data_IF_548059884574
#
_entry.id   IF_548059884574
#
_cell.length_a   1.000
_cell.length_b   1.000
_cell.length_c   1.000
_cell.angle_alpha   90.00
_cell.angle_beta   90.00
_cell.angle_gamma   90.00
#
_symmetry.space_group_name_H-M   'P 1'
#
loop_
_entity.id
_entity.type
_entity.pdbx_description
1 polymer ?
#
# COMPACT_ATOMS: atom_id res chain seq x y z
N UNK A 1 8.58 7.00 -2.49
CA UNK A 1 9.72 6.07 -1.26
C UNK A 1 9.21 4.70 -1.80
N UNK A 2 10.37 3.63 -1.43
CA UNK A 2 10.16 2.27 -1.73
C UNK A 2 9.82 1.60 -0.58
N UNK A 3 8.21 0.85 -0.26
CA UNK A 3 8.82 -0.29 0.26
C UNK A 3 9.67 -1.31 0.04
N UNK A 4 10.09 -2.13 0.70
CA UNK A 4 11.48 -3.17 0.38
C UNK A 4 10.74 -4.26 1.07
N UNK A 5 11.31 -5.46 0.44
CA UNK A 5 10.50 -6.77 0.99
C UNK A 5 11.30 -6.95 2.37
N UNK A 6 12.48 -6.42 2.56
CA UNK A 6 12.61 -6.39 4.01
C UNK A 6 11.68 -5.95 5.13
N UNK A 7 11.28 -4.53 5.13
CA UNK A 7 10.59 -3.93 6.07
C UNK A 7 9.42 -4.42 5.72
N UNK A 8 8.87 -5.13 4.49
CA UNK A 8 7.14 -6.22 4.57
C UNK A 8 7.82 -7.01 5.62
N UNK A 9 8.89 -7.95 5.69
CA UNK A 9 9.01 -8.94 6.35
C UNK A 9 9.01 -8.43 8.04
N UNK A 10 9.84 -7.68 8.47
CA UNK A 10 9.60 -7.09 9.61
C UNK A 10 8.17 -6.64 10.38
N UNK A 11 7.50 -6.14 9.43
CA UNK A 11 5.80 -6.13 9.61
C UNK A 11 5.17 -6.62 10.12
N UNK A 12 5.38 -8.03 9.12
CA UNK A 12 4.97 -9.23 9.76
C UNK A 12 5.52 -10.63 10.34
N UNK A 13 6.89 -10.54 10.84
CA UNK A 13 7.23 -11.36 11.54
C UNK A 13 7.96 -12.75 10.18
N UNK A 14 8.58 -12.59 9.08
CA UNK A 14 8.85 -13.14 8.12
C UNK A 14 10.45 -12.62 7.75
N UNK A 15 10.93 -13.71 6.63
CA UNK A 15 12.20 -13.22 6.16
C UNK A 15 11.73 -12.31 4.81
N UNK A 16 12.75 -12.03 4.09
CA UNK A 16 12.76 -11.55 2.89
C UNK A 16 12.50 -12.33 1.95
N UNK A 17 13.30 -13.33 2.03
CA UNK A 17 12.98 -14.76 1.08
C UNK A 17 11.38 -15.20 0.96
N UNK A 18 11.02 -14.89 2.23
CA UNK A 18 9.45 -15.53 2.42
C UNK A 18 8.18 -14.31 1.22
N UNK A 19 8.91 -13.27 1.32
CA UNK A 19 8.61 -12.22 0.93
C UNK A 19 8.65 -12.09 -0.83
N UNK A 20 9.72 -12.48 -0.84
CA UNK A 20 10.07 -12.75 -2.51
C UNK A 20 9.46 -14.16 -3.13
N UNK A 21 9.45 -14.89 -2.24
CA UNK A 21 8.76 -16.27 -3.06
C UNK A 21 6.85 -16.00 -3.06
N UNK A 22 6.70 -15.28 -1.84
CA UNK A 22 5.01 -14.45 -2.23
C UNK A 22 4.74 -13.81 -3.18
N UNK A 23 5.53 -13.13 -3.52
CA UNK A 23 5.39 -11.80 -4.71
C UNK A 23 5.43 -12.87 -5.79
N UNK A 24 6.21 -14.10 -6.34
CA UNK A 24 5.93 -14.29 -7.32
C UNK A 24 4.20 -15.75 -7.30
N UNK A 25 4.02 -16.36 -5.82
CA UNK A 25 3.44 -17.00 -6.25
C UNK A 25 1.85 -16.92 -5.82
N UNK A 26 2.16 -15.82 -4.94
CA UNK A 26 0.75 -14.87 -4.58
C UNK A 26 0.52 -12.94 -4.15
N UNK A 27 0.67 -12.92 -6.05
CA UNK A 27 1.17 -11.19 -5.94
C UNK A 27 -0.45 -10.47 -5.37
N UNK A 28 -1.87 -11.05 -5.43
CA UNK A 28 -2.22 -10.10 -4.41
C UNK A 28 -1.97 -9.43 -3.31
N UNK A 29 -1.98 -10.83 -2.03
CA UNK A 29 -1.48 -11.03 -0.96
C UNK A 29 -0.47 -9.66 -0.41
N UNK A 30 1.02 -10.10 -1.18
CA UNK A 30 1.95 -9.16 -1.72
C UNK A 30 1.75 -7.75 -1.69
N UNK A 31 0.85 -6.86 -2.72
CA UNK A 31 0.38 -5.98 -3.10
C UNK A 31 -0.39 -5.48 -1.33
N UNK A 32 -1.15 -6.30 -0.89
CA UNK A 32 -2.06 -6.14 0.32
C UNK A 32 -0.88 -5.67 1.25
N UNK A 33 0.05 -6.58 1.47
CA UNK A 33 0.89 -6.27 2.78
C UNK A 33 1.79 -4.86 2.56
N UNK A 34 2.18 -5.13 1.23
CA UNK A 34 3.28 -3.46 0.60
C UNK A 34 2.37 -2.31 1.01
N UNK A 35 0.83 -2.55 0.93
CA UNK A 35 0.20 -0.74 0.91
C UNK A 35 -0.16 -1.03 2.52
N UNK A 36 0.11 -2.30 3.43
CA UNK A 36 -0.29 -2.02 5.13
C UNK A 36 0.90 -1.32 5.32
N UNK A 37 2.36 -1.78 4.60
CA UNK A 37 3.65 -1.39 5.28
C UNK A 37 3.61 0.49 5.12
N UNK A 38 2.77 0.87 3.73
CA UNK A 38 3.45 2.35 3.26
C UNK A 38 2.19 3.14 3.91
N UNK A 39 0.93 2.39 4.72
CA UNK A 39 0.38 3.11 5.20
C UNK A 39 1.16 3.58 6.19
N UNK A 40 1.68 2.51 7.29
CA UNK A 40 2.03 2.49 8.53
C UNK A 40 3.38 3.36 8.06
N UNK A 41 4.00 3.68 7.82
CA UNK A 41 5.15 4.48 7.15
C UNK A 41 4.87 5.82 7.16
N UNK A 42 3.22 6.34 6.72
CA UNK A 42 2.68 7.40 6.22
C UNK A 42 1.96 7.85 7.49
N UNK A 43 2.02 6.96 8.56
CA UNK A 43 0.69 6.90 9.65
C UNK A 43 -0.62 7.40 8.99
N UNK A 44 -0.60 6.80 8.03
CA UNK A 44 -1.98 6.46 7.61
C UNK A 44 -3.40 5.52 7.83
N UNK A 45 -4.42 6.03 8.50
CA UNK A 45 -5.53 5.07 9.19
C UNK A 45 -6.83 4.73 7.86
N UNK A 46 -7.67 4.14 8.41
CA UNK A 46 -8.38 3.66 7.25
C UNK A 46 -9.28 4.90 6.35
N UNK A 47 -9.32 6.36 7.28
CA UNK A 47 -10.12 7.16 6.93
C UNK A 47 -9.57 7.92 5.65
N UNK A 48 -8.49 8.02 5.98
CA UNK A 48 -6.78 8.90 5.32
C UNK A 48 -7.12 8.05 3.50
N UNK A 49 -7.23 6.63 4.13
CA UNK A 49 -7.48 5.74 2.57
C UNK A 49 -8.92 6.34 1.75
N UNK A 50 -9.78 6.33 2.62
CA UNK A 50 -11.02 7.14 2.09
C UNK A 50 -11.54 8.21 1.41
N UNK A 51 -10.45 8.92 2.08
CA UNK A 51 -10.56 10.36 1.80
C UNK A 51 -9.74 10.21 0.35
N UNK A 52 -8.50 10.08 0.80
CA UNK A 52 -7.59 9.89 -0.66
C UNK A 52 -8.49 8.98 -1.85
N UNK A 53 -9.26 7.97 -1.82
CA UNK A 53 -9.89 7.69 -2.89
C UNK A 53 -11.00 8.42 -3.59
N UNK A 54 -11.77 9.28 -2.55
CA UNK A 54 -13.01 9.90 -2.38
C UNK A 54 -12.49 10.97 -3.34
N UNK A 55 -11.69 11.61 -3.03
CA UNK A 55 -10.48 12.99 -3.74
C UNK A 55 -9.83 12.68 -5.07
N UNK A 56 -9.84 11.41 -5.69
CA UNK A 56 -8.93 11.02 -6.63
C UNK A 56 -10.56 10.91 -7.59
N UNK A 57 -11.87 10.12 -6.80
CA UNK A 57 -12.72 10.19 -7.69
C UNK A 57 -13.49 11.35 -8.30
N UNK A 58 -13.15 12.31 -6.94
CA UNK A 58 -13.80 14.02 -7.61
C UNK A 58 -12.80 14.23 -8.69
N UNK A 59 -13.14 14.22 -10.07
CA UNK A 59 -13.10 14.64 -11.41
C UNK A 59 -13.54 15.70 -11.09
N UNK A 60 -11.97 16.46 -11.25
CA UNK A 60 -12.53 18.20 -11.28
C UNK A 60 -13.29 18.50 -12.50
N UNK A 61 -14.87 18.73 -12.15
CA UNK A 61 -15.61 19.53 -12.40
C UNK A 61 -14.76 20.45 -13.34
N UNK A 62 -14.51 20.15 -14.16
CA UNK A 62 -13.81 21.36 -15.36
C UNK A 62 -14.82 22.87 -15.06
N UNK A 63 -14.33 23.55 -14.53
CA UNK A 63 -15.68 25.08 -14.46
C UNK A 63 -15.24 25.31 -15.49
N UNK A 64 -16.13 25.08 -16.87
CA UNK A 64 -15.87 25.54 -18.34
C UNK A 64 -16.60 27.22 -17.63
N UNK A 65 -15.23 28.01 -17.79
CA UNK A 65 -15.15 29.04 -18.57
C UNK A 65 -16.13 29.77 -19.65
#
# INVERSE_FOLDING_TARGET
MKVTNKEIAEAINKTPSAISYLKKNNPNEFVILKLGVLCQKLNLDEDDLKAMHSLKQIELKKIAS
#
